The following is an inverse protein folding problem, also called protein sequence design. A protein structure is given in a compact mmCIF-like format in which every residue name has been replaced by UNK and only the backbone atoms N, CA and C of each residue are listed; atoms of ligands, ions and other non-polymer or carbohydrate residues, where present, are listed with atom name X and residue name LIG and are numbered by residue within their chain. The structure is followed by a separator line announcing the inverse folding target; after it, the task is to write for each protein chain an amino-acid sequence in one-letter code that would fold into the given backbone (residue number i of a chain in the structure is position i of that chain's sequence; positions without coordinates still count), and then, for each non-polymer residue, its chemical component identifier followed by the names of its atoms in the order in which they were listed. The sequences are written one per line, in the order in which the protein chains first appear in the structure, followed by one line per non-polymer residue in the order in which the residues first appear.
data_IF_558846042570
#
_entry.id   IF_558846042570
#
_cell.length_a   1.000
_cell.length_b   1.000
_cell.length_c   1.000
_cell.angle_alpha   90.00
_cell.angle_beta   90.00
_cell.angle_gamma   90.00
#
_symmetry.space_group_name_H-M   'P 1'
#
loop_
_entity.id
_entity.type
_entity.pdbx_description
1 polymer ?
#
# COMPACT_ATOMS: atom_id res chain seq x y z
N UNK A 1 6.06 -64.39 -25.28
CA UNK A 1 4.85 -62.83 -24.55
C UNK A 1 5.20 -61.89 -23.81
N UNK A 2 6.11 -62.29 -22.85
CA UNK A 2 6.41 -61.42 -21.63
C UNK A 2 7.12 -60.04 -21.52
N UNK A 3 7.90 -59.97 -22.38
CA UNK A 3 8.82 -59.08 -22.89
C UNK A 3 8.40 -57.51 -23.31
N UNK A 4 7.18 -57.65 -23.42
CA UNK A 4 6.50 -56.86 -24.17
C UNK A 4 5.74 -55.75 -22.54
N UNK A 5 4.54 -56.29 -21.57
CA UNK A 5 4.48 -55.70 -20.75
C UNK A 5 5.98 -55.23 -19.75
N UNK A 6 6.66 -55.72 -19.84
CA UNK A 6 7.93 -54.92 -18.67
C UNK A 6 8.60 -53.77 -19.42
N UNK A 7 8.57 -53.09 -20.61
CA UNK A 7 9.07 -51.91 -20.92
C UNK A 7 7.69 -50.88 -21.01
N UNK A 8 6.72 -51.23 -21.48
CA UNK A 8 5.81 -50.34 -20.93
C UNK A 8 5.58 -49.57 -19.75
N UNK A 9 6.13 -50.51 -18.39
CA UNK A 9 6.16 -49.86 -17.25
C UNK A 9 7.46 -49.37 -16.93
N UNK A 10 8.73 -49.58 -17.76
CA UNK A 10 9.52 -48.80 -17.62
C UNK A 10 9.39 -47.28 -18.10
N UNK A 11 8.94 -47.69 -19.28
CA UNK A 11 8.91 -45.97 -20.06
C UNK A 11 7.53 -45.29 -19.28
N UNK A 12 6.77 -45.59 -18.88
CA UNK A 12 5.63 -44.99 -17.56
C UNK A 12 6.30 -44.57 -16.59
N UNK A 13 7.06 -45.14 -16.34
CA UNK A 13 8.40 -44.51 -14.84
C UNK A 13 9.02 -43.45 -14.89
N UNK A 14 9.84 -43.91 -16.04
CA UNK A 14 10.54 -42.65 -16.83
C UNK A 14 9.60 -41.30 -17.43
N UNK A 15 8.55 -41.37 -17.14
CA UNK A 15 7.63 -40.40 -17.57
C UNK A 15 7.38 -39.70 -16.66
N UNK A 16 7.01 -40.84 -15.58
CA UNK A 16 6.68 -40.13 -14.26
C UNK A 16 8.00 -39.40 -13.26
N UNK A 17 8.50 -39.63 -13.29
CA UNK A 17 9.60 -39.14 -13.18
C UNK A 17 9.70 -37.61 -13.61
N UNK A 18 10.27 -37.39 -14.73
CA UNK A 18 10.18 -36.50 -15.48
C UNK A 18 8.85 -35.51 -15.48
N UNK A 19 7.46 -36.16 -15.34
CA UNK A 19 6.56 -34.90 -14.84
C UNK A 19 7.08 -34.63 -13.19
N UNK A 20 7.50 -35.67 -12.29
CA UNK A 20 7.74 -35.13 -10.72
C UNK A 20 8.86 -33.80 -11.04
N UNK A 21 9.78 -33.75 -12.00
CA UNK A 21 11.17 -32.91 -11.74
C UNK A 21 10.22 -31.41 -12.90
N UNK A 22 9.39 -31.79 -13.78
CA UNK A 22 8.81 -30.63 -14.30
C UNK A 22 7.81 -29.74 -13.10
N UNK A 23 6.97 -30.31 -11.89
CA UNK A 23 6.30 -30.10 -10.87
C UNK A 23 7.48 -29.13 -10.16
N UNK A 24 8.57 -30.13 -9.94
CA UNK A 24 9.18 -29.22 -9.19
C UNK A 24 9.94 -27.64 -9.14
N UNK A 25 9.92 -27.74 -10.62
CA UNK A 25 10.28 -26.53 -11.34
C UNK A 25 9.63 -25.34 -11.49
N UNK A 26 8.49 -26.05 -11.68
CA UNK A 26 7.08 -25.06 -11.47
C UNK A 26 6.92 -24.25 -10.20
N UNK A 27 7.04 -25.08 -9.42
CA UNK A 27 6.87 -24.91 -7.81
C UNK A 27 7.88 -23.77 -7.57
N UNK A 28 9.18 -24.21 -7.63
CA UNK A 28 10.01 -23.03 -7.60
C UNK A 28 10.01 -21.81 -8.65
N UNK A 29 9.43 -21.68 -9.87
CA UNK A 29 9.10 -20.54 -10.41
C UNK A 29 8.28 -19.94 -10.18
N UNK A 30 7.06 -20.11 -9.49
CA UNK A 30 6.02 -19.86 -8.58
C UNK A 30 6.40 -19.22 -7.81
N UNK A 31 7.56 -19.49 -6.94
CA UNK A 31 7.93 -18.97 -5.35
C UNK A 31 8.76 -17.69 -5.96
N UNK A 32 9.53 -17.73 -6.93
CA UNK A 32 10.49 -16.68 -7.24
C UNK A 32 9.58 -15.45 -7.69
N UNK A 33 8.03 -15.84 -8.68
CA UNK A 33 7.55 -14.95 -9.17
C UNK A 33 6.55 -14.56 -7.88
N UNK A 34 6.26 -15.23 -6.80
CA UNK A 34 5.23 -14.92 -5.93
C UNK A 34 6.65 -13.46 -4.65
N UNK A 35 7.66 -13.97 -4.71
CA UNK A 35 8.80 -13.07 -4.23
C UNK A 35 9.07 -11.65 -5.11
N UNK A 36 8.84 -12.24 -6.52
CA UNK A 36 8.80 -10.58 -7.50
C UNK A 36 7.28 -9.89 -7.49
N UNK A 37 6.56 -10.59 -7.15
CA UNK A 37 5.15 -9.97 -6.88
C UNK A 37 4.83 -9.60 -5.20
N UNK A 38 5.72 -9.73 -4.77
CA UNK A 38 5.75 -8.77 -2.96
C UNK A 38 6.99 -7.60 -3.00
N UNK A 39 7.64 -8.08 -4.41
CA UNK A 39 8.67 -6.71 -4.37
C UNK A 39 7.58 -6.07 -4.63
N UNK A 40 7.37 -5.86 -6.05
CA UNK A 40 6.36 -4.82 -7.08
C UNK A 40 5.31 -4.55 -6.40
N UNK A 41 4.73 -5.05 -5.41
CA UNK A 41 3.48 -4.83 -4.52
C UNK A 41 4.10 -4.02 -3.21
N UNK A 42 5.18 -4.23 -2.76
CA UNK A 42 5.72 -3.19 -1.83
C UNK A 42 5.69 -1.90 -2.52
N UNK A 43 6.79 -1.58 -3.24
CA UNK A 43 7.07 -0.63 -3.95
C UNK A 43 5.61 0.03 -4.40
N UNK A 44 4.53 -0.40 -5.12
CA UNK A 44 3.21 0.02 -5.58
C UNK A 44 3.24 0.98 -4.58
N UNK A 45 2.93 0.18 -2.96
CA UNK A 45 2.53 0.40 -2.05
C UNK A 45 2.73 1.27 -1.32
N UNK A 46 4.14 1.52 -1.68
CA UNK A 46 5.13 2.72 -1.27
C UNK A 46 5.08 4.14 -2.09
N UNK A 47 4.62 4.32 -3.55
CA UNK A 47 4.76 5.09 -4.14
C UNK A 47 3.60 5.56 -4.09
N UNK A 48 2.60 5.14 -3.71
CA UNK A 48 0.81 5.67 -3.91
C UNK A 48 0.58 6.37 -2.38
N UNK A 49 1.48 6.02 -1.19
CA UNK A 49 1.56 6.24 0.02
C UNK A 49 2.29 7.85 -0.08
N UNK A 50 3.48 7.97 -0.89
CA UNK A 50 4.36 8.84 -1.21
C UNK A 50 3.58 9.67 -2.04
N UNK A 51 2.88 9.51 -2.90
CA UNK A 51 1.86 10.31 -3.58
C UNK A 51 0.76 11.03 -3.03
N UNK A 52 0.23 10.50 -2.61
CA UNK A 52 -1.12 10.38 -1.86
C UNK A 52 -0.45 11.64 -0.85
N UNK A 53 0.39 11.48 -0.04
CA UNK A 53 0.91 12.14 1.06
C UNK A 53 1.55 13.77 0.63
N UNK A 54 2.02 13.09 -0.09
CA UNK A 54 2.80 14.58 -1.05
C UNK A 54 1.81 15.48 -1.55
N UNK A 55 0.84 14.75 -1.89
CA UNK A 55 -0.49 15.78 -2.58
C UNK A 55 -1.24 16.47 -1.55
N UNK A 56 -1.68 15.57 -0.28
CA UNK A 56 -2.28 16.30 0.56
C UNK A 56 -1.51 17.22 1.22
N UNK A 57 -0.25 16.81 1.85
CA UNK A 57 0.81 18.01 2.19
C UNK A 57 0.70 19.50 1.38
N UNK A 58 0.36 19.60 0.20
CA UNK A 58 0.35 20.72 -0.92
C UNK A 58 -0.60 20.95 -1.06
N UNK A 59 -1.96 20.18 -0.93
CA UNK A 59 -3.05 21.16 -0.54
C UNK A 59 -3.30 22.01 0.79
N UNK A 60 -3.14 21.26 1.81
CA UNK A 60 -2.61 21.43 3.29
C UNK A 60 -2.44 22.87 3.26
N UNK A 61 -0.52 23.49 2.40
CA UNK A 61 -0.16 24.12 2.65
C UNK A 61 -0.81 25.20 2.13
N UNK A 62 -1.20 24.95 0.88
CA UNK A 62 -2.39 25.81 0.21
C UNK A 62 -3.64 26.66 1.06
N UNK A 63 -3.95 26.05 1.35
CA UNK A 63 -5.24 25.93 2.06
C UNK A 63 -5.05 27.00 3.51
N UNK A 64 -3.74 26.50 4.00
CA UNK A 64 -3.15 27.71 5.03
C UNK A 64 -2.84 29.00 4.64
N UNK A 65 -1.84 29.20 3.45
CA UNK A 65 -1.57 30.33 2.45
C UNK A 65 -2.61 30.61 2.31
N UNK A 66 -3.45 30.29 1.52
CA UNK A 66 -5.10 30.88 1.69
C UNK A 66 -6.27 31.27 2.51
N UNK A 67 -5.77 31.21 3.88
CA UNK A 67 -6.67 31.87 4.80
C UNK A 67 -7.33 33.25 4.33
N UNK A 68 -8.75 33.28 4.61
CA UNK A 68 -9.55 34.16 3.67
C UNK A 68 -8.84 35.49 5.25
N UNK A 69 -8.70 36.80 4.84
CA UNK A 69 -8.77 38.09 5.54
C UNK A 69 -9.99 38.28 6.00
N UNK A 70 -11.29 37.91 5.53
CA UNK A 70 -12.38 37.77 7.00
C UNK A 70 -12.38 36.80 8.23
N UNK A 71 -11.74 35.64 8.14
CA UNK A 71 -11.76 34.73 9.06
C UNK A 71 -10.78 35.46 9.63
N UNK A 72 -9.35 35.83 9.21
CA UNK A 72 -8.90 36.38 10.73
C UNK A 72 -9.39 37.34 11.15
N UNK A 73 -9.85 38.26 10.55
CA UNK A 73 -10.50 39.67 11.13
C UNK A 73 -11.50 39.09 12.24
N UNK A 74 -12.57 38.53 11.92
CA UNK A 74 -12.99 37.60 12.52
C UNK A 74 -12.58 37.15 13.78
N UNK A 75 -11.54 36.70 13.32
CA UNK A 75 -10.97 35.10 14.89
C UNK A 75 -10.21 36.35 15.84
N UNK A 76 -9.51 37.37 14.97
CA UNK A 76 -9.05 38.32 16.18
C UNK A 76 -10.31 39.26 16.87
N UNK A 77 -11.29 39.75 16.59
CA UNK A 77 -12.50 40.38 16.80
C UNK A 77 -12.85 39.39 18.18
N UNK A 78 -12.85 38.36 17.87
CA UNK A 78 -13.33 37.46 18.84
C UNK A 78 -12.53 37.15 19.94
N UNK A 79 -11.15 36.83 19.49
CA UNK A 79 -10.33 36.82 21.26
C UNK A 79 -10.25 38.50 21.89
N UNK A 80 -10.52 39.33 21.14
CA UNK A 80 -10.40 41.01 21.55
C UNK A 80 -11.51 40.65 22.56
N UNK A 81 -13.34 40.11 21.88
CA UNK A 81 -14.40 40.35 23.07
C UNK A 81 -14.22 39.50 24.15
N UNK A 82 -13.42 38.15 24.12
CA UNK A 82 -13.07 37.10 25.08
C UNK A 82 -12.28 37.80 26.07
N UNK A 83 -11.46 38.52 25.63
CA UNK A 83 -10.34 39.35 26.56
C UNK A 83 -10.89 40.30 27.54
N UNK A 84 -11.60 41.25 26.84
CA UNK A 84 -12.88 42.10 27.34
C UNK A 84 -13.91 41.58 28.42
N UNK A 85 -14.20 40.26 28.22
CA UNK A 85 -14.97 39.41 29.39
C UNK A 85 -14.62 38.93 30.09
N UNK A 86 -13.24 39.11 30.35
CA UNK A 86 -12.30 38.49 31.67
C UNK A 86 -11.80 36.51 30.98
N UNK A 87 -12.31 36.24 30.00
CA UNK A 87 -11.52 34.67 29.86
C UNK A 87 -10.69 34.49 30.04
N UNK A 88 -9.84 33.88 30.62
CA UNK A 88 -8.52 33.03 31.23
C UNK A 88 -8.05 32.74 29.80
N UNK A 89 -8.40 32.02 28.83
CA UNK A 89 -7.94 31.56 27.49
C UNK A 89 -8.88 32.28 26.32
N UNK A 90 -8.66 33.34 25.95
CA UNK A 90 -9.42 33.72 24.66
C UNK A 90 -8.62 32.95 23.36
N UNK A 91 -7.40 33.04 23.49
CA UNK A 91 -6.89 32.03 21.49
C UNK A 91 -7.45 30.62 22.28
N UNK A 92 -7.07 29.72 22.96
CA UNK A 92 -7.54 28.46 22.82
C UNK A 92 -9.06 28.42 23.05
N UNK A 93 -9.77 28.91 23.48
CA UNK A 93 -11.35 29.57 23.55
C UNK A 93 -11.74 29.40 21.88
N UNK A 94 -11.26 30.08 20.87
CA UNK A 94 -11.97 30.39 19.49
C UNK A 94 -10.64 29.95 18.84
N UNK A 95 -9.68 29.14 19.42
CA UNK A 95 -8.99 27.84 17.77
C UNK A 95 -10.22 26.88 18.10
N UNK A 96 -10.32 26.45 19.41
CA UNK A 96 -11.29 24.98 19.77
C UNK A 96 -12.99 25.45 18.84
N UNK A 97 -13.70 27.03 18.86
CA UNK A 97 -14.43 26.94 18.12
C UNK A 97 -14.00 26.89 16.69
N UNK A 98 -12.93 27.23 16.33
CA UNK A 98 -12.93 27.26 14.79
C UNK A 98 -12.81 25.74 14.26
N UNK A 99 -11.88 25.00 15.12
CA UNK A 99 -11.52 23.27 14.73
C UNK A 99 -12.86 23.12 15.35
N UNK A 100 -13.79 23.19 15.79
CA UNK A 100 -15.46 22.90 15.48
C UNK A 100 -16.14 22.67 14.59
N UNK A 101 -15.97 24.23 14.19
CA UNK A 101 -16.74 24.33 13.16
C UNK A 101 -16.22 23.82 11.84
N UNK A 102 -14.73 23.43 11.76
CA UNK A 102 -13.91 23.04 10.42
C UNK A 102 -14.34 21.72 10.65
N UNK A 103 -14.79 20.62 12.30
CA UNK A 103 -15.04 19.19 11.84
C UNK A 103 -16.09 18.95 11.46
N UNK A 104 -17.23 20.14 11.75
CA UNK A 104 -18.38 19.81 11.65
C UNK A 104 -18.69 19.78 9.69
N UNK A 105 -18.23 20.79 9.20
CA UNK A 105 -17.93 20.84 7.84
C UNK A 105 -17.18 19.78 7.10
N UNK A 106 -15.73 19.68 7.27
CA UNK A 106 -15.45 18.56 7.03
C UNK A 106 -16.21 16.94 7.26
N UNK A 107 -17.14 17.07 8.04
CA UNK A 107 -18.27 15.86 7.80
C UNK A 107 -19.13 15.44 7.25
N UNK A 108 -19.49 16.79 6.10
CA UNK A 108 -20.56 16.88 5.24
C UNK A 108 -19.47 17.00 4.21
N UNK A 109 -18.56 17.45 3.82
CA UNK A 109 -18.08 17.58 2.32
C UNK A 109 -17.63 16.34 2.12
N UNK A 110 -17.89 16.49 0.71
CA UNK A 110 -17.23 14.97 -0.28
C UNK A 110 -16.39 15.64 -1.26
N UNK A 111 -15.62 14.86 -1.46
CA UNK A 111 -14.87 15.02 -2.82
C UNK A 111 -15.74 14.92 -3.95
N UNK A 112 -15.53 15.46 -5.21
CA UNK A 112 -16.09 15.53 -6.66
C UNK A 112 -14.89 14.53 -7.15
N UNK A 113 -14.95 13.56 -7.21
CA UNK A 113 -13.64 12.92 -8.31
C UNK A 113 -13.67 13.20 -9.65
N UNK A 114 -14.64 13.92 -10.19
CA UNK A 114 -14.47 14.09 -11.57
C UNK A 114 -13.77 15.30 -11.72
N UNK A 115 -13.76 16.42 -10.45
CA UNK A 115 -12.56 18.20 -10.34
C UNK A 115 -11.67 17.51 -9.60
N UNK A 116 -11.02 16.36 -9.34
CA UNK A 116 -10.21 16.02 -9.07
C UNK A 116 -8.99 15.22 -9.47
N UNK A 117 -8.11 15.76 -10.46
CA UNK A 117 -7.79 15.13 -11.55
C UNK A 117 -6.28 14.50 -10.94
N UNK A 118 -5.49 14.65 -9.57
CA UNK A 118 -5.22 13.73 -9.15
C UNK A 118 -5.34 12.44 -8.06
N UNK A 119 -6.61 12.88 -7.19
CA UNK A 119 -7.26 11.79 -6.85
C UNK A 119 -7.94 11.06 -7.22
N UNK A 120 -8.94 11.59 -8.76
CA UNK A 120 -9.30 10.39 -9.59
C UNK A 120 -8.27 9.44 -10.03
N UNK A 121 -6.74 9.75 -10.51
CA UNK A 121 -5.81 8.56 -10.59
C UNK A 121 -5.28 7.82 -9.32
N UNK A 122 -4.67 8.32 -8.10
CA UNK A 122 -4.16 7.65 -7.39
C UNK A 122 -5.26 7.05 -6.14
N UNK A 123 -6.74 7.55 -6.03
CA UNK A 123 -7.29 7.41 -5.09
C UNK A 123 -7.27 7.50 -3.95
N UNK A 124 -8.32 7.82 -3.04
CA UNK A 124 -8.17 8.30 -1.59
C UNK A 124 -7.34 6.59 -0.47
N UNK A 125 -7.98 5.94 -1.31
CA UNK A 125 -7.39 4.35 -0.29
C UNK A 125 -6.24 3.73 -0.65
N UNK A 126 -5.63 3.06 -0.06
CA UNK A 126 -4.46 1.96 -0.22
C UNK A 126 -4.92 0.97 -1.47
N UNK A 127 -4.25 1.08 -2.44
CA UNK A 127 -4.72 0.15 -3.39
C UNK A 127 -4.60 -1.27 -3.22
N UNK A 128 -5.57 -1.87 -3.57
CA UNK A 128 -5.61 -3.38 -3.64
C UNK A 128 -4.96 -4.18 -4.20
N UNK A 129 -4.07 -5.23 -4.14
CA UNK A 129 -3.18 -5.78 -4.37
C UNK A 129 -3.76 -7.18 -4.78
N UNK A 130 -3.59 -7.67 -6.12
CA UNK A 130 -4.60 -9.34 -6.39
C UNK A 130 -3.40 -9.70 -6.40
N UNK A 131 -3.56 -11.11 -6.67
CA UNK A 131 -2.20 -12.45 -7.10
C UNK A 131 -1.38 -12.23 -6.14
N UNK A 132 -0.98 -11.58 -5.36
CA UNK A 132 0.05 -11.48 -4.37
C UNK A 132 -0.11 -12.11 -3.02
N UNK A 133 0.79 -13.37 -2.44
CA UNK A 133 0.34 -13.64 -1.33
C UNK A 133 0.61 -12.49 -0.28
N UNK A 134 -0.43 -11.87 0.51
CA UNK A 134 -0.41 -10.89 1.26
C UNK A 134 0.25 -11.29 2.91
N UNK A 135 0.09 -12.40 3.51
CA UNK A 135 0.68 -12.73 4.17
C UNK A 135 2.82 -13.10 3.82
N UNK A 136 3.21 -12.72 2.51
CA UNK A 136 4.36 -13.07 2.71
C UNK A 136 4.43 -11.46 1.78
N UNK A 137 3.98 -10.99 1.77
CA UNK A 137 4.30 -9.51 1.28
C UNK A 137 4.23 -8.15 2.53
N UNK A 138 3.52 -9.13 3.64
CA UNK A 138 3.96 -8.05 4.81
C UNK A 138 4.86 -8.58 5.73
N UNK A 139 5.48 -9.77 5.29
CA UNK A 139 6.59 -9.81 6.00
C UNK A 139 8.20 -10.16 5.81
N UNK A 140 8.63 -9.40 5.53
CA UNK A 140 10.26 -8.85 5.20
C UNK A 140 10.78 -10.19 5.60
N UNK A 141 11.39 -10.48 6.72
CA UNK A 141 11.67 -11.90 6.96
C UNK A 141 11.16 -13.53 6.52
N UNK A 142 9.65 -13.51 6.56
CA UNK A 142 9.79 -14.11 5.23
C UNK A 142 9.86 -14.43 3.81
N UNK A 143 10.23 -13.45 3.69
CA UNK A 143 10.63 -13.09 2.37
C UNK A 143 12.04 -13.42 2.24
N UNK A 144 12.75 -12.64 3.28
CA UNK A 144 14.33 -12.97 3.42
C UNK A 144 14.50 -14.88 2.88
N UNK A 145 13.85 -15.40 3.94
CA UNK A 145 14.13 -16.69 4.36
C UNK A 145 13.58 -17.39 2.74
N UNK A 146 12.75 -17.32 2.19
CA UNK A 146 12.25 -17.71 0.82
C UNK A 146 13.21 -17.65 -0.07
N UNK A 147 13.99 -16.53 -0.41
CA UNK A 147 14.87 -15.83 -0.95
C UNK A 147 16.15 -16.60 -0.88
N UNK A 148 16.41 -17.09 0.24
CA UNK A 148 17.82 -17.48 0.62
C UNK A 148 17.68 -19.06 0.46
N UNK A 149 16.07 -19.73 0.74
CA UNK A 149 16.09 -20.75 0.57
C UNK A 149 16.03 -21.26 -0.94
N UNK A 150 15.28 -20.40 -1.87
CA UNK A 150 15.61 -20.52 -3.75
C UNK A 150 16.92 -20.53 -4.15
N UNK A 151 17.74 -19.27 -3.50
CA UNK A 151 18.72 -19.42 -3.82
C UNK A 151 19.98 -20.63 -3.45
N UNK A 152 19.89 -21.34 -2.40
CA UNK A 152 20.26 -22.51 -2.64
C UNK A 152 20.27 -23.57 -3.04
N UNK A 153 18.93 -23.78 -3.92
CA UNK A 153 18.03 -24.71 -4.54
C UNK A 153 18.71 -24.81 -6.16
N UNK A 154 19.02 -23.12 -6.21
CA UNK A 154 19.30 -23.08 -7.44
C UNK A 154 21.03 -23.53 -7.52
N UNK A 155 22.02 -23.30 -6.58
CA UNK A 155 23.19 -23.49 -6.50
C UNK A 155 22.97 -25.14 -6.54
N UNK A 156 22.61 -25.68 -5.63
CA UNK A 156 22.58 -27.35 -5.99
C UNK A 156 22.72 -27.78 -6.75
N UNK A 157 21.33 -26.77 -7.96
CA UNK A 157 21.02 -27.61 -9.23
C UNK A 157 21.81 -26.90 -10.42
N UNK A 158 22.92 -26.34 -10.13
CA UNK A 158 23.89 -25.88 -10.82
C UNK A 158 25.39 -26.36 -10.76
N UNK A 159 25.41 -27.31 -9.56
CA UNK A 159 27.04 -27.80 -9.05
C UNK A 159 26.72 -29.73 -9.82
N UNK A 160 25.48 -29.87 -10.17
CA UNK A 160 25.18 -31.48 -10.30
C UNK A 160 25.05 -31.68 -11.59
#
# INVERSE_FOLDING_TARGET
MLLRGRRTSAASRELADEFTGLITELEKDKSHAMLGACSFGTAYISAHEIAFTTYANSEWKKALAGISPALLRGFLLRIRSLEMSGETSPRATVTRELGDALNLQSALYHFDMEQEPVLSVTGMNRPVITGVDMALLRSPARRMKLAAELAAKDHEQAEG
#
